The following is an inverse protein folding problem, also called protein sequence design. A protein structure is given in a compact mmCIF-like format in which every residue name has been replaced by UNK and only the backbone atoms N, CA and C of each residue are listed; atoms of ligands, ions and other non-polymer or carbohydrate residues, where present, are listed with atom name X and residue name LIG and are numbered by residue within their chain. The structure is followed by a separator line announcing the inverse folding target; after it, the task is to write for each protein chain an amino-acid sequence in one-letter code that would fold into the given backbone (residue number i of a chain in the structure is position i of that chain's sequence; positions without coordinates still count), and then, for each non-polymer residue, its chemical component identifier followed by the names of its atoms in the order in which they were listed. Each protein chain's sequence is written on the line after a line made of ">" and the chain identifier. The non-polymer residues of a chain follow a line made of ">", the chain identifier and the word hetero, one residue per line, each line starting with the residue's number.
data_IF_474390142450
#
_entry.id   IF_474390142450
#
_cell.length_a   1.000
_cell.length_b   1.000
_cell.length_c   1.000
_cell.angle_alpha   90.00
_cell.angle_beta   90.00
_cell.angle_gamma   90.00
#
_symmetry.space_group_name_H-M   'P 1'
#
loop_
_entity.id
_entity.type
_entity.pdbx_description
1 polymer ?
#
# COMPACT_ATOMS: atom_id res chain seq x y z
N UNK A 1 6.71 16.36 26.01
CA UNK A 1 6.43 14.82 27.11
C UNK A 1 6.49 15.54 28.38
N UNK A 2 6.59 17.08 28.75
CA UNK A 2 6.50 17.83 30.09
C UNK A 2 4.82 17.87 30.44
N UNK A 3 3.81 17.69 30.30
CA UNK A 3 2.88 17.30 30.74
C UNK A 3 2.38 16.08 30.81
N UNK A 4 2.94 15.25 29.98
CA UNK A 4 3.04 13.98 30.64
C UNK A 4 3.99 13.37 31.91
N UNK A 5 5.15 13.99 31.82
CA UNK A 5 5.67 13.85 32.97
C UNK A 5 4.92 14.25 34.12
N UNK A 6 4.50 15.68 34.74
CA UNK A 6 3.57 16.52 35.32
C UNK A 6 1.94 15.46 36.23
N UNK A 7 1.70 15.26 34.78
CA UNK A 7 0.47 14.11 34.62
C UNK A 7 0.90 12.77 35.79
N UNK A 8 1.85 12.27 35.50
CA UNK A 8 2.54 10.63 35.79
C UNK A 8 2.34 10.93 37.24
N UNK A 9 3.50 12.22 37.66
CA UNK A 9 4.33 12.69 38.78
C UNK A 9 2.88 13.26 39.83
N UNK A 10 1.87 13.53 39.29
CA UNK A 10 0.70 13.83 40.22
C UNK A 10 -0.19 13.05 40.35
N UNK A 11 -0.40 11.54 39.91
CA UNK A 11 -1.31 11.12 39.51
C UNK A 11 -1.24 9.71 39.57
N UNK A 12 0.24 9.18 38.91
CA UNK A 12 0.77 7.74 38.62
C UNK A 12 0.58 7.18 37.28
N UNK A 13 1.01 6.04 37.16
CA UNK A 13 0.67 5.67 36.12
C UNK A 13 -0.63 4.77 35.92
N UNK A 14 -1.34 5.56 35.14
CA UNK A 14 -2.78 5.14 34.95
C UNK A 14 -2.77 4.22 33.67
N UNK A 15 -2.19 4.27 32.97
CA UNK A 15 -2.20 2.85 31.68
C UNK A 15 -1.01 2.41 31.30
N UNK A 16 -1.04 1.26 31.25
CA UNK A 16 0.11 0.15 31.03
C UNK A 16 0.77 0.57 29.89
N UNK A 17 2.29 0.17 29.64
CA UNK A 17 2.84 0.12 28.63
C UNK A 17 2.67 -1.15 28.10
N UNK A 18 3.05 -1.67 27.08
CA UNK A 18 2.67 -3.06 26.42
C UNK A 18 4.39 -3.34 26.19
N UNK A 19 4.61 -4.61 26.66
CA UNK A 19 5.70 -5.33 26.54
C UNK A 19 5.36 -7.04 25.78
N UNK A 20 6.33 -7.53 25.60
CA UNK A 20 6.53 -8.73 25.19
C UNK A 20 7.93 -9.38 25.57
N UNK A 21 8.15 -10.78 25.47
CA UNK A 21 9.37 -11.09 26.24
C UNK A 21 9.74 -11.59 24.86
N UNK A 22 10.88 -11.47 24.71
CA UNK A 22 11.73 -11.91 23.02
C UNK A 22 12.26 -13.38 23.62
N UNK A 23 12.56 -13.88 22.39
CA UNK A 23 13.42 -15.29 22.35
C UNK A 23 14.50 -15.40 23.30
N UNK A 24 14.73 -14.37 24.26
CA UNK A 24 16.13 -14.60 24.99
C UNK A 24 15.88 -14.14 26.18
N UNK A 25 14.19 -14.34 26.79
CA UNK A 25 13.50 -14.02 27.68
C UNK A 25 13.52 -12.68 28.56
N UNK A 26 13.53 -11.52 27.06
CA UNK A 26 14.27 -10.29 27.96
C UNK A 26 12.63 -9.38 27.47
N UNK A 27 12.62 -8.59 28.63
CA UNK A 27 11.00 -7.81 27.94
C UNK A 27 11.47 -7.11 27.10
N UNK A 28 11.24 -6.44 26.10
CA UNK A 28 11.29 -5.60 24.97
C UNK A 28 9.89 -5.04 24.76
N UNK A 29 9.81 -3.51 24.99
CA UNK A 29 8.52 -2.71 25.07
C UNK A 29 7.88 -2.44 23.45
N UNK A 30 6.83 -2.89 22.91
CA UNK A 30 5.86 -2.82 21.83
C UNK A 30 5.18 -1.07 21.90
N UNK A 31 4.38 -1.01 23.25
CA UNK A 31 4.01 0.08 23.38
C UNK A 31 3.96 1.24 24.90
N UNK A 32 3.93 2.43 24.26
CA UNK A 32 4.12 2.98 25.73
C UNK A 32 5.67 3.69 25.80
N UNK A 33 6.15 4.09 25.01
CA UNK A 33 8.05 4.55 25.05
C UNK A 33 7.81 6.05 25.88
N UNK A 34 7.03 6.85 25.28
CA UNK A 34 6.47 8.30 25.91
C UNK A 34 6.25 8.42 27.34
N UNK A 35 5.89 7.10 28.12
CA UNK A 35 5.45 6.93 29.78
C UNK A 35 6.64 6.29 30.05
N UNK A 36 7.41 5.22 29.49
CA UNK A 36 8.23 4.36 30.36
C UNK A 36 9.56 6.32 30.15
N UNK A 37 9.72 6.59 29.29
CA UNK A 37 11.11 7.58 29.00
C UNK A 37 10.71 8.53 30.37
N UNK A 38 9.13 9.05 30.51
CA UNK A 38 8.90 10.19 31.68
C UNK A 38 8.82 9.50 32.80
N UNK A 39 8.81 8.23 33.31
CA UNK A 39 8.90 7.55 34.24
C UNK A 39 10.66 7.62 34.70
N UNK A 40 11.13 6.93 33.63
CA UNK A 40 12.89 7.02 33.71
C UNK A 40 13.09 8.31 33.89
N UNK A 41 12.99 9.58 33.29
CA UNK A 41 12.88 10.79 34.11
C UNK A 41 12.80 11.09 35.00
N UNK A 42 11.46 10.66 35.78
CA UNK A 42 11.20 10.98 37.20
C UNK A 42 11.80 10.05 37.98
N UNK A 43 12.33 9.17 37.70
CA UNK A 43 13.18 8.45 38.84
C UNK A 43 14.47 9.34 38.80
N UNK A 44 15.45 9.22 37.52
CA UNK A 44 16.78 10.29 37.65
C UNK A 44 16.57 11.50 38.23
N UNK A 45 15.37 11.92 38.55
CA UNK A 45 15.34 13.82 38.90
C UNK A 45 14.67 13.42 40.24
N UNK A 46 14.06 12.65 40.99
CA UNK A 46 13.80 12.27 42.69
C UNK A 46 14.54 11.48 43.45
N UNK A 47 14.74 10.18 42.26
CA UNK A 47 15.06 8.90 42.92
C UNK A 47 14.38 8.54 43.73
N UNK A 48 12.85 8.74 43.98
CA UNK A 48 11.82 8.21 44.34
C UNK A 48 11.17 7.08 43.95
N UNK A 49 11.31 5.71 44.32
CA UNK A 49 11.44 4.18 44.10
C UNK A 49 9.90 3.65 43.52
N UNK A 50 8.34 4.80 43.83
CA UNK A 50 7.74 5.22 42.97
C UNK A 50 7.98 4.90 41.04
N UNK A 51 9.02 5.80 40.93
CA UNK A 51 8.91 5.76 39.78
C UNK A 51 10.26 4.81 39.01
N UNK A 52 10.69 4.02 39.83
CA UNK A 52 11.39 2.81 39.36
C UNK A 52 10.59 1.58 38.86
N UNK A 53 9.52 1.58 38.58
CA UNK A 53 8.30 0.49 38.50
C UNK A 53 7.55 1.26 37.47
N UNK A 54 7.43 0.06 36.42
CA UNK A 54 6.50 0.59 35.47
C UNK A 54 5.32 -0.59 35.32
N UNK A 55 4.28 -0.08 35.30
CA UNK A 55 2.67 -1.15 35.08
C UNK A 55 2.80 -1.54 33.16
N UNK A 56 3.02 -2.71 33.44
CA UNK A 56 3.18 -3.17 31.91
C UNK A 56 1.97 -4.16 31.94
N UNK A 57 1.60 -4.24 30.27
CA UNK A 57 0.58 -5.52 29.93
C UNK A 57 1.60 -6.35 29.55
N UNK A 58 1.69 -7.57 29.16
CA UNK A 58 2.65 -8.38 28.53
C UNK A 58 1.52 -9.18 27.36
N UNK A 59 2.49 -9.38 26.28
CA UNK A 59 1.39 -9.85 24.87
C UNK A 59 2.08 -10.97 24.90
N UNK A 60 1.11 -12.00 24.87
CA UNK A 60 1.85 -13.23 25.00
C UNK A 60 1.30 -13.90 23.56
N UNK A 61 1.98 -14.49 22.30
CA UNK A 61 1.56 -15.42 21.87
C UNK A 61 2.59 -14.76 20.54
N UNK A 62 2.47 -16.27 19.54
CA UNK A 62 3.31 -16.32 18.13
C UNK A 62 2.95 -15.26 17.31
N UNK A 63 1.98 -14.62 17.54
CA UNK A 63 1.44 -13.91 16.48
C UNK A 63 2.42 -12.29 16.49
N UNK A 64 3.50 -12.07 18.02
CA UNK A 64 3.67 -10.77 18.68
C UNK A 64 4.56 -10.03 17.41
N UNK A 65 5.18 -10.52 16.03
CA UNK A 65 6.02 -9.42 15.46
C UNK A 65 5.09 -9.04 14.29
N UNK A 66 4.23 -9.93 13.63
CA UNK A 66 3.39 -9.37 12.91
C UNK A 66 2.60 -8.43 13.65
N UNK A 67 1.96 -8.15 14.63
CA UNK A 67 1.44 -7.11 15.12
C UNK A 67 2.29 -6.08 15.41
N UNK A 68 3.57 -6.22 16.04
CA UNK A 68 4.28 -5.03 16.44
C UNK A 68 4.75 -4.11 14.67
N UNK A 69 4.77 -5.11 13.21
CA UNK A 69 5.09 -4.63 11.96
C UNK A 69 3.66 -3.55 11.90
N UNK A 70 2.49 -4.49 12.22
CA UNK A 70 1.21 -3.98 11.92
C UNK A 70 1.07 -2.23 12.37
N UNK A 71 1.34 -2.44 13.82
CA UNK A 71 0.81 -1.09 15.27
C UNK A 71 1.92 -0.16 14.61
N UNK A 72 3.32 -0.40 14.25
CA UNK A 72 4.00 0.40 13.55
C UNK A 72 3.41 1.06 12.04
N UNK A 73 3.01 0.02 11.07
CA UNK A 73 2.21 0.75 10.10
C UNK A 73 1.42 1.62 9.98
N UNK A 74 0.33 1.32 11.27
CA UNK A 74 -1.05 2.00 11.42
C UNK A 74 -0.54 3.13 11.95
N UNK A 75 0.53 3.64 12.86
CA UNK A 75 0.90 4.65 13.63
C UNK A 75 2.00 5.68 13.08
N UNK A 76 2.67 5.45 11.93
CA UNK A 76 3.05 5.56 11.06
C UNK A 76 2.69 6.63 9.63
N UNK A 77 1.55 5.36 9.54
CA UNK A 77 0.89 6.32 8.36
C UNK A 77 -0.40 6.83 8.70
N UNK A 78 -0.78 6.87 9.63
CA UNK A 78 -1.26 8.24 10.36
C UNK A 78 -0.36 9.33 10.81
N UNK A 79 0.54 9.63 10.80
CA UNK A 79 1.64 10.68 11.35
C UNK A 79 2.04 10.63 10.21
N UNK A 80 2.80 10.08 9.18
CA UNK A 80 3.72 10.19 7.49
C UNK A 80 2.91 9.70 6.69
N UNK A 81 2.75 10.79 6.01
CA UNK A 81 2.71 10.11 4.79
C UNK A 81 3.86 9.24 3.71
N UNK A 82 3.58 8.06 4.14
CA UNK A 82 4.65 7.02 3.64
C UNK A 82 4.73 6.43 2.46
N UNK A 83 5.44 6.77 1.60
CA UNK A 83 5.74 6.59 0.20
C UNK A 83 4.90 5.29 -0.06
N UNK A 84 5.44 4.61 -1.34
CA UNK A 84 5.06 3.06 -1.62
C UNK A 84 6.12 2.08 -1.43
N UNK A 85 7.39 3.00 -1.91
CA UNK A 85 8.59 2.34 -1.29
C UNK A 85 9.04 2.07 -0.37
N UNK A 86 8.27 2.77 1.08
CA UNK A 86 8.77 3.07 2.32
C UNK A 86 7.30 1.73 2.99
N UNK A 87 6.43 1.56 2.50
CA UNK A 87 5.93 0.34 2.97
C UNK A 87 6.03 -0.79 2.62
N UNK A 88 6.90 -0.83 0.72
CA UNK A 88 6.99 -2.04 0.37
C UNK A 88 8.47 -2.32 1.46
N UNK A 89 9.47 -1.63 1.69
CA UNK A 89 11.18 -1.62 2.48
C UNK A 89 10.33 -2.88 3.94
N UNK A 90 9.32 -1.91 4.80
CA UNK A 90 8.74 -2.42 5.87
C UNK A 90 8.42 -4.35 5.32
N UNK A 91 7.21 -4.57 4.28
CA UNK A 91 7.13 -5.83 4.33
C UNK A 91 8.41 -6.37 3.55
N UNK A 92 9.05 -6.26 3.39
CA UNK A 92 10.54 -7.04 2.81
C UNK A 92 11.76 -7.31 4.27
N UNK A 93 11.35 -5.90 5.29
CA UNK A 93 12.51 -6.28 6.41
C UNK A 93 11.66 -6.98 7.35
N UNK A 94 10.41 -7.23 7.50
CA UNK A 94 9.35 -8.18 8.32
C UNK A 94 9.51 -9.91 7.72
N UNK A 95 9.49 -9.95 6.26
CA UNK A 95 9.41 -10.90 5.67
C UNK A 95 11.08 -11.93 5.95
N UNK A 96 12.21 -10.94 6.35
CA UNK A 96 13.66 -10.90 6.69
C UNK A 96 13.91 -10.98 8.37
N UNK A 97 12.74 -10.72 8.98
CA UNK A 97 13.01 -10.96 10.41
C UNK A 97 12.56 -12.30 10.94
N UNK A 98 14.26 -13.24 11.55
CA UNK A 98 13.41 -14.59 11.97
C UNK A 98 12.47 -15.12 13.05
N UNK A 99 12.28 -13.49 13.73
CA UNK A 99 11.12 -14.25 14.45
C UNK A 99 8.91 -14.22 13.69
N UNK A 100 9.59 -14.02 12.36
CA UNK A 100 8.14 -13.69 11.67
C UNK A 100 7.99 -15.23 10.59
N UNK A 101 7.22 -16.00 11.33
CA UNK A 101 6.82 -16.77 10.16
C UNK A 101 6.79 -16.98 8.85
N UNK A 102 6.15 -15.82 8.25
CA UNK A 102 6.10 -15.40 6.71
C UNK A 102 6.94 -14.82 6.43
N UNK A 103 7.85 -15.81 5.76
CA UNK A 103 8.77 -15.35 4.80
C UNK A 103 9.10 -14.20 3.74
N UNK A 104 7.57 -14.74 2.94
CA UNK A 104 7.35 -13.93 1.54
C UNK A 104 6.45 -12.45 1.65
N UNK A 105 7.53 -11.47 1.55
CA UNK A 105 7.51 -10.19 1.75
C UNK A 105 5.67 -9.64 0.95
N UNK A 106 5.17 -10.39 -0.39
CA UNK A 106 4.67 -10.34 -1.11
C UNK A 106 2.68 -10.87 -0.01
N UNK A 107 3.12 -11.70 0.56
CA UNK A 107 1.96 -12.18 1.34
C UNK A 107 1.82 -11.45 2.41
N UNK A 108 2.90 -11.29 3.30
CA UNK A 108 3.10 -9.86 4.06
C UNK A 108 2.07 -8.67 4.11
N UNK A 109 2.07 -8.21 2.67
CA UNK A 109 1.48 -6.79 2.59
C UNK A 109 -0.21 -7.15 2.55
N UNK A 110 -0.79 -7.88 2.65
CA UNK A 110 -1.75 -8.52 2.59
C UNK A 110 -2.36 -8.62 4.14
N UNK A 111 -1.61 -8.86 4.68
CA UNK A 111 -1.73 -8.82 6.66
C UNK A 111 -1.97 -7.48 7.25
N UNK A 112 -0.03 -6.85 6.54
CA UNK A 112 0.84 -5.57 7.18
C UNK A 112 -0.53 -4.30 6.71
N UNK A 113 -1.07 -4.42 5.52
CA UNK A 113 -1.72 -3.72 5.25
C UNK A 113 -2.99 -3.84 4.93
N UNK A 114 -4.01 -4.44 5.70
CA UNK A 114 -5.63 -5.44 6.19
C UNK A 114 -6.47 -4.20 6.25
N UNK A 115 -6.28 -2.98 6.83
CA UNK A 115 -7.06 -1.96 6.87
C UNK A 115 -7.19 -1.14 5.89
N UNK A 116 -5.84 -1.35 4.51
CA UNK A 116 -5.65 -0.33 3.52
C UNK A 116 -6.85 -1.17 2.18
N UNK A 117 -7.45 -0.44 1.29
CA UNK A 117 -8.30 -0.88 0.16
C UNK A 117 -7.57 -1.52 -0.57
N UNK A 118 -8.04 -2.60 -1.35
CA UNK A 118 -7.15 -4.05 -2.26
C UNK A 118 -6.23 -3.01 -3.22
N UNK A 119 -6.33 -1.93 -3.51
CA UNK A 119 -5.75 -1.03 -4.69
C UNK A 119 -4.35 -0.68 -3.85
N UNK A 120 -4.85 0.10 -3.19
CA UNK A 120 -3.59 0.02 -2.52
C UNK A 120 -2.24 -0.58 -1.78
N UNK A 121 -2.74 -1.82 -1.26
CA UNK A 121 -2.21 -3.23 -1.06
C UNK A 121 -1.50 -3.59 -2.37
N UNK A 122 -2.22 -3.60 -3.47
CA UNK A 122 -1.97 -3.89 -4.81
C UNK A 122 -0.55 -3.12 -4.70
N UNK A 123 -0.87 -1.61 -4.75
CA UNK A 123 0.42 -0.80 -5.39
C UNK A 123 1.86 -1.16 -4.37
N UNK A 124 1.67 -1.76 -3.22
CA UNK A 124 2.31 -1.53 -2.53
C UNK A 124 3.48 -3.24 -2.70
N UNK A 125 2.50 -4.14 -2.81
CA UNK A 125 2.92 -5.26 -4.02
C UNK A 125 3.64 -5.28 -5.16
N UNK A 126 3.30 -4.17 -5.81
CA UNK A 126 4.34 -4.36 -7.00
C UNK A 126 5.52 -3.01 -6.77
N UNK A 127 5.66 -2.33 -5.66
CA UNK A 127 6.89 -1.73 -4.79
C UNK A 127 7.48 -3.12 -4.21
N UNK A 128 7.12 -4.07 -3.56
CA UNK A 128 7.88 -5.19 -3.08
C UNK A 128 8.53 -5.56 -4.06
N UNK A 129 8.18 -6.01 -5.10
CA UNK A 129 9.09 -6.63 -6.50
C UNK A 129 9.79 -6.04 -6.80
N UNK A 130 9.18 -4.67 -6.93
CA UNK A 130 10.59 -3.94 -7.93
C UNK A 130 11.61 -3.19 -6.89
N UNK A 131 11.68 -3.35 -5.47
CA UNK A 131 12.72 -3.39 -4.54
C UNK A 131 13.55 -4.57 -4.48
N UNK A 132 12.86 -5.31 -4.65
CA UNK A 132 13.46 -6.89 -4.74
C UNK A 132 14.35 -7.25 -6.10
N UNK A 133 13.60 -6.49 -7.18
CA UNK A 133 13.94 -6.72 -8.47
C UNK A 133 15.42 -5.97 -8.74
N UNK A 134 15.22 -4.58 -8.09
CA UNK A 134 16.59 -3.34 -8.79
C UNK A 134 17.50 -3.37 -7.53
N UNK A 135 17.19 -3.97 -6.03
CA UNK A 135 18.11 -3.89 -4.99
C UNK A 135 18.65 -2.26 -4.85
N UNK A 136 20.00 -2.94 -4.76
CA UNK A 136 20.41 -1.14 -4.51
C UNK A 136 20.99 -0.30 -5.53
N UNK A 137 20.44 -0.63 -6.89
CA UNK A 137 20.94 0.07 -7.93
C UNK A 137 19.51 1.07 -8.09
N UNK A 138 18.38 0.80 -7.35
CA UNK A 138 17.30 1.76 -7.01
C UNK A 138 17.59 2.69 -5.83
N UNK A 139 18.21 3.50 -6.22
CA UNK A 139 18.96 4.77 -5.13
C UNK A 139 18.52 5.33 -4.06
N UNK A 140 17.09 6.23 -4.87
CA UNK A 140 16.21 6.63 -4.81
C UNK A 140 14.61 5.96 -4.48
N UNK A 141 14.53 4.86 -3.93
CA UNK A 141 13.10 4.71 -4.19
C UNK A 141 11.90 5.22 -3.42
N UNK A 142 12.24 6.03 -2.57
CA UNK A 142 11.23 7.02 -2.05
C UNK A 142 10.59 8.11 -3.22
N UNK A 143 11.41 8.59 -3.67
CA UNK A 143 11.45 9.61 -4.86
C UNK A 143 10.71 8.79 -6.28
N UNK A 144 10.49 7.68 -6.22
CA UNK A 144 9.66 6.69 -7.38
C UNK A 144 8.20 7.12 -7.03
N UNK A 145 7.52 7.85 -7.87
CA UNK A 145 6.04 8.10 -8.03
C UNK A 145 5.32 6.53 -8.06
N UNK A 146 4.32 6.48 -7.53
CA UNK A 146 3.40 5.44 -7.62
C UNK A 146 3.07 4.89 -9.14
N UNK A 147 2.86 5.86 -9.70
CA UNK A 147 2.60 5.13 -11.31
C UNK A 147 3.76 4.92 -12.75
N UNK A 148 4.61 5.54 -12.44
CA UNK A 148 5.98 4.78 -12.15
C UNK A 148 6.44 3.52 -11.74
N UNK A 149 6.56 3.56 -10.58
CA UNK A 149 6.86 2.17 -9.78
C UNK A 149 5.72 1.21 -10.53
N UNK A 150 4.50 1.40 -10.43
CA UNK A 150 3.42 0.35 -10.40
C UNK A 150 3.63 -0.15 -11.80
N UNK A 151 4.09 0.57 -13.08
CA UNK A 151 4.18 0.16 -14.78
C UNK A 151 5.53 -0.15 -14.96
N UNK A 152 6.67 0.37 -14.52
CA UNK A 152 8.06 -0.50 -14.21
C UNK A 152 8.00 -1.63 -13.49
N UNK A 153 7.40 -2.05 -12.50
CA UNK A 153 7.46 -3.48 -11.97
C UNK A 153 6.39 -4.56 -13.00
N UNK A 154 5.28 -4.09 -13.41
CA UNK A 154 4.48 -4.83 -14.60
C UNK A 154 5.63 -5.69 -15.58
N UNK A 155 5.93 -4.06 -16.07
CA UNK A 155 7.06 -4.43 -17.53
C UNK A 155 8.33 -5.45 -17.19
N UNK A 156 8.82 -5.66 -15.64
CA UNK A 156 10.00 -6.39 -15.23
C UNK A 156 8.99 -7.54 -15.41
N UNK A 157 7.68 -7.91 -14.40
CA UNK A 157 7.38 -9.07 -14.46
C UNK A 157 7.04 -9.76 -15.67
N UNK A 158 6.36 -8.80 -16.59
CA UNK A 158 5.41 -9.29 -17.90
C UNK A 158 7.40 -9.63 -18.91
N UNK A 159 8.39 -9.35 -18.73
CA UNK A 159 9.23 -9.25 -19.06
C UNK A 159 9.40 -8.74 -20.34
N UNK A 160 8.67 -7.20 -20.40
CA UNK A 160 9.00 -6.34 -21.50
C UNK A 160 10.22 -5.85 -21.34
N UNK A 161 10.92 -5.60 -19.95
CA UNK A 161 11.97 -4.35 -19.81
C UNK A 161 12.91 -5.83 -18.86
N UNK A 162 14.20 -5.77 -19.32
CA UNK A 162 15.47 -6.63 -18.44
C UNK A 162 15.66 -6.35 -17.63
N UNK A 163 15.48 -6.83 -16.53
CA UNK A 163 16.08 -6.32 -15.07
C UNK A 163 16.94 -6.30 -14.77
N UNK A 164 18.26 -6.61 -16.03
CA UNK A 164 20.05 -6.20 -15.62
C UNK A 164 20.07 -4.88 -16.65
N UNK A 165 19.32 -4.78 -17.46
CA UNK A 165 19.30 -3.61 -18.53
C UNK A 165 19.11 -2.38 -17.27
N UNK A 166 17.84 -2.70 -17.00
CA UNK A 166 18.02 -1.50 -16.30
C UNK A 166 18.82 -1.66 -15.45
N UNK A 167 18.85 -2.48 -14.59
CA UNK A 167 19.50 -2.19 -13.03
C UNK A 167 21.32 -1.80 -13.97
N UNK A 168 21.22 -2.00 -15.09
CA UNK A 168 23.15 -1.00 -15.84
C UNK A 168 22.84 -0.02 -15.99
N UNK A 169 21.56 0.74 -16.36
CA UNK A 169 20.86 2.22 -16.49
C UNK A 169 21.04 3.27 -15.62
N UNK A 170 20.00 2.37 -14.31
CA UNK A 170 20.24 2.87 -12.75
C UNK A 170 21.42 2.85 -12.12
N UNK A 171 22.63 2.77 -12.53
CA UNK A 171 24.03 2.17 -12.03
C UNK A 171 24.37 4.05 -12.22
N UNK A 172 24.18 4.55 -13.09
CA UNK A 172 24.91 5.97 -13.92
C UNK A 172 23.86 6.78 -13.41
N UNK A 173 22.67 6.42 -12.39
CA UNK A 173 22.00 7.93 -11.89
C UNK A 173 22.90 8.19 -10.69
N UNK A 174 22.70 9.49 -10.59
CA UNK A 174 23.51 10.22 -9.95
C UNK A 174 23.07 11.02 -8.68
N UNK A 175 21.51 10.86 -8.80
CA UNK A 175 20.42 11.59 -7.93
C UNK A 175 18.97 11.07 -8.65
N UNK A 176 18.09 12.04 -7.52
CA UNK A 176 16.74 11.09 -7.98
C UNK A 176 15.88 11.87 -9.04
N UNK A 177 16.12 13.06 -9.72
CA UNK A 177 16.02 13.18 -10.99
C UNK A 177 16.63 12.33 -12.42
N UNK A 178 17.56 12.12 -12.29
CA UNK A 178 18.48 11.26 -13.11
C UNK A 178 17.71 9.71 -13.27
N UNK A 179 17.48 9.23 -11.69
CA UNK A 179 17.12 8.05 -11.65
C UNK A 179 15.69 7.79 -12.22
N UNK A 180 14.27 9.07 -12.39
CA UNK A 180 13.21 9.57 -12.29
C UNK A 180 13.08 9.11 -14.25
N UNK A 181 14.01 9.92 -14.62
CA UNK A 181 14.33 10.08 -16.19
C UNK A 181 14.80 8.53 -16.67
N UNK A 182 15.64 8.03 -15.72
CA UNK A 182 16.27 6.30 -16.49
C UNK A 182 14.61 5.08 -16.28
N UNK A 183 13.75 5.76 -15.29
CA UNK A 183 12.68 5.03 -14.60
C UNK A 183 11.41 5.13 -15.94
N UNK A 184 11.81 6.16 -16.26
CA UNK A 184 10.56 6.80 -17.18
C UNK A 184 10.66 6.44 -18.70
N UNK A 185 12.66 6.44 -19.21
CA UNK A 185 12.97 6.08 -20.53
C UNK A 185 12.69 4.80 -20.80
N UNK A 186 12.51 4.12 -19.49
CA UNK A 186 12.50 2.19 -19.31
C UNK A 186 10.92 2.07 -19.87
N UNK A 187 9.98 3.15 -19.71
CA UNK A 187 8.52 3.04 -19.87
C UNK A 187 8.53 3.78 -21.30
N UNK A 188 8.99 4.71 -22.22
CA UNK A 188 9.32 4.74 -23.54
C UNK A 188 9.45 3.61 -24.41
N UNK A 189 8.73 3.21 -24.97
CA UNK A 189 8.53 1.65 -26.09
C UNK A 189 10.05 2.55 -26.79
N UNK A 190 10.85 1.81 -27.41
CA UNK A 190 11.75 1.67 -27.97
C UNK A 190 11.27 1.05 -29.71
N UNK A 191 10.02 2.41 -29.93
CA UNK A 191 9.33 2.39 -31.01
C UNK A 191 9.86 3.43 -32.07
N UNK A 192 11.35 3.30 -32.47
CA UNK A 192 11.88 4.23 -33.24
C UNK A 192 13.12 4.44 -33.95
N UNK A 193 12.55 2.65 -34.49
CA UNK A 193 12.69 2.48 -36.50
C UNK A 193 12.11 1.09 -36.69
N UNK A 194 10.90 1.71 -36.93
CA UNK A 194 10.31 -0.05 -37.83
C UNK A 194 8.57 0.49 -37.12
N UNK A 195 7.86 0.35 -38.69
CA UNK A 195 6.13 0.51 -37.89
C UNK A 195 6.39 -0.09 -36.72
N UNK A 196 5.20 0.90 -35.97
CA UNK A 196 4.73 0.40 -34.62
C UNK A 196 4.12 -0.98 -34.63
N UNK A 197 4.44 -1.89 -34.01
CA UNK A 197 4.02 -3.04 -33.48
C UNK A 197 2.57 -2.37 -33.25
N UNK A 198 1.49 -2.85 -33.81
CA UNK A 198 0.80 -3.29 -33.31
C UNK A 198 0.39 -3.39 -32.13
N UNK A 199 -0.27 -3.03 -31.38
CA UNK A 199 -0.79 -3.07 -29.84
C UNK A 199 -1.12 -4.25 -30.32
N UNK A 200 -0.92 -5.49 -29.78
CA UNK A 200 -1.90 -6.72 -29.42
C UNK A 200 -2.79 -6.02 -28.37
N UNK A 201 -3.88 -5.29 -28.77
CA UNK A 201 -5.02 -4.58 -28.17
C UNK A 201 -5.13 -6.44 -27.46
N UNK A 202 -4.67 -6.15 -26.39
CA UNK A 202 -6.39 -7.03 -25.87
C UNK A 202 -7.30 -6.16 -26.50
N UNK A 203 -8.29 -7.12 -27.46
CA UNK A 203 -9.58 -6.27 -27.73
C UNK A 203 -9.89 -5.26 -27.16
N UNK A 204 -9.37 -4.41 -27.81
CA UNK A 204 -10.52 -3.02 -27.27
C UNK A 204 -12.28 -3.78 -27.53
N UNK A 205 -12.41 -3.99 -26.74
CA UNK A 205 -14.01 -4.08 -26.57
C UNK A 205 -14.51 -2.69 -27.09
N UNK A 206 -14.70 -3.07 -28.37
CA UNK A 206 -15.08 -1.60 -29.15
C UNK A 206 -16.32 -0.63 -28.26
N UNK A 207 -15.83 0.30 -27.85
CA UNK A 207 -16.48 0.83 -26.93
C UNK A 207 -17.54 2.07 -27.85
N UNK A 208 -18.77 2.07 -28.29
CA UNK A 208 -19.70 2.45 -28.81
C UNK A 208 -19.99 3.57 -27.71
N UNK A 209 -20.10 4.78 -27.63
CA UNK A 209 -20.27 5.85 -26.87
C UNK A 209 -21.24 6.89 -27.71
N UNK A 210 -22.85 7.38 -27.70
CA UNK A 210 -23.31 7.82 -28.63
C UNK A 210 -24.49 8.74 -27.43
N UNK A 211 -24.97 9.59 -28.15
CA UNK A 211 -26.51 10.41 -26.81
C UNK A 211 -27.24 10.45 -28.25
N UNK A 212 -28.67 10.17 -27.24
CA UNK A 212 -30.02 9.95 -27.91
C UNK A 212 -30.66 11.20 -26.97
N UNK A 213 -30.58 12.23 -27.38
CA UNK A 213 -31.14 13.43 -27.30
C UNK A 213 -30.36 13.54 -25.40
N UNK A 214 -31.14 13.88 -24.22
CA UNK A 214 -30.65 14.07 -23.43
C UNK A 214 -29.90 12.38 -22.53
N UNK A 215 -30.18 11.55 -23.29
CA UNK A 215 -29.93 10.34 -22.79
C UNK A 215 -28.05 9.80 -23.35
N UNK A 216 -27.11 9.33 -22.48
CA UNK A 216 -26.23 8.67 -22.85
C UNK A 216 -25.67 7.22 -23.08
N UNK A 217 -25.81 6.95 -23.73
CA UNK A 217 -25.41 5.43 -24.44
C UNK A 217 -24.19 5.24 -24.72
N UNK A 218 -24.00 3.57 -23.44
CA UNK A 218 -22.35 3.64 -23.56
C UNK A 218 -22.55 1.89 -23.33
N UNK A 219 -21.99 1.64 -25.32
CA UNK A 219 -22.32 -0.26 -25.53
C UNK A 219 -21.06 -0.56 -25.73
N UNK A 220 -20.33 -1.66 -24.97
CA UNK A 220 -18.85 -2.28 -24.91
C UNK A 220 -19.65 -4.25 -25.19
N UNK A 221 -18.57 -4.91 -25.46
CA UNK A 221 -19.24 -6.39 -25.10
C UNK A 221 -19.47 -7.08 -23.77
N UNK A 222 -20.63 -7.46 -23.92
CA UNK A 222 -21.80 -7.55 -22.65
C UNK A 222 -22.06 -7.25 -21.16
N UNK A 223 -22.49 -5.48 -21.93
CA UNK A 223 -22.38 -4.09 -21.34
C UNK A 223 -23.08 -3.51 -21.80
N UNK A 224 -24.46 -2.76 -21.51
CA UNK A 224 -24.50 -1.49 -21.94
C UNK A 224 -25.09 -0.58 -20.88
N UNK A 225 -25.00 0.58 -20.68
CA UNK A 225 -24.85 1.77 -19.67
C UNK A 225 -25.58 2.62 -20.68
N UNK A 226 -26.58 2.99 -19.55
CA UNK A 226 -27.76 4.27 -20.08
C UNK A 226 -28.10 5.00 -18.66
N UNK A 227 -27.49 6.70 -19.10
CA UNK A 227 -27.50 7.68 -18.46
C UNK A 227 -28.63 8.96 -18.96
N UNK A 228 -29.19 8.78 -18.24
CA UNK A 228 -30.73 9.53 -18.47
C UNK A 228 -30.93 10.80 -17.12
N UNK A 229 -31.16 11.91 -17.43
CA UNK A 229 -31.47 12.71 -16.00
C UNK A 229 -32.62 12.54 -15.52
N UNK A 230 -33.02 11.51 -14.91
CA UNK A 230 -33.64 10.57 -14.47
C UNK A 230 -33.23 9.84 -13.13
N UNK A 231 -33.57 9.92 -11.58
CA UNK A 231 -33.72 8.74 -10.94
C UNK A 231 -34.10 7.43 -11.07
N UNK A 232 -33.60 6.90 -11.64
CA UNK A 232 -33.93 5.37 -12.13
C UNK A 232 -34.16 4.27 -10.65
N UNK A 233 -33.72 4.75 -9.64
CA UNK A 233 -34.25 4.67 -8.16
C UNK A 233 -35.36 4.61 -7.66
N UNK A 234 -36.35 5.69 -8.01
CA UNK A 234 -37.40 6.23 -7.65
C UNK A 234 -38.78 5.69 -9.17
N UNK A 235 -37.91 5.22 -10.14
CA UNK A 235 -38.76 4.28 -10.73
C UNK A 235 -39.50 3.31 -11.00
N UNK A 236 -40.67 2.78 -10.94
CA UNK A 236 -41.65 1.61 -10.68
C UNK A 236 -40.55 0.45 -11.08
N UNK A 237 -40.41 -0.69 -10.91
CA UNK A 237 -40.18 -1.66 -11.34
C UNK A 237 -40.51 -2.34 -12.38
N UNK A 238 -41.90 -2.50 -12.42
CA UNK A 238 -42.57 -3.18 -13.55
C UNK A 238 -42.30 -2.50 -14.78
N UNK A 239 -42.15 -1.01 -15.07
CA UNK A 239 -41.28 -0.26 -16.27
C UNK A 239 -40.47 -0.04 -16.46
N UNK A 240 -39.41 -0.71 -15.46
CA UNK A 240 -37.94 -1.16 -15.78
C UNK A 240 -37.87 -2.36 -16.53
N UNK A 241 -38.62 -3.20 -15.85
CA UNK A 241 -38.84 -4.54 -16.49
C UNK A 241 -39.21 -4.59 -17.69
N UNK A 242 -40.11 -3.65 -18.06
CA UNK A 242 -41.07 -3.55 -19.98
C UNK A 242 -39.93 -2.94 -20.54
N UNK A 243 -39.23 -1.95 -19.90
CA UNK A 243 -38.40 -1.47 -20.64
C UNK A 243 -37.04 -2.32 -20.77
N UNK A 244 -36.63 -2.94 -20.11
CA UNK A 244 -35.45 -4.03 -20.46
C UNK A 244 -35.85 -4.99 -21.46
N UNK A 245 -37.05 -5.63 -21.33
CA UNK A 245 -38.05 -6.74 -22.14
C UNK A 245 -37.76 -6.10 -23.48
N UNK A 246 -38.51 -4.92 -24.26
CA UNK A 246 -38.53 -4.13 -25.16
C UNK A 246 -36.95 -4.21 -25.85
N UNK A 247 -36.47 -3.53 -24.72
CA UNK A 247 -34.77 -3.88 -25.40
C UNK A 247 -34.00 -5.28 -25.65
N UNK A 248 -34.31 -6.02 -24.78
CA UNK A 248 -34.07 -7.29 -25.32
C UNK A 248 -34.58 -8.18 -26.38
N UNK A 249 -35.71 -7.41 -26.80
CA UNK A 249 -36.60 -8.00 -27.94
C UNK A 249 -36.00 -7.19 -29.67
N UNK A 250 -35.30 -5.91 -29.53
CA UNK A 250 -34.62 -5.04 -30.39
C UNK A 250 -33.43 -6.20 -30.40
N UNK A 251 -32.91 -6.59 -29.65
CA UNK A 251 -31.92 -7.30 -30.17
C UNK A 251 -31.77 -8.33 -30.21
N UNK A 252 -32.69 -9.21 -30.17
CA UNK A 252 -33.17 -10.61 -30.54
C UNK A 252 -33.52 -10.81 -31.64
N UNK A 253 -34.16 -9.86 -32.54
CA UNK A 253 -35.12 -9.66 -33.42
C UNK A 253 -33.87 -9.51 -34.61
N UNK A 254 -32.29 -9.10 -34.65
CA UNK A 254 -31.52 -9.14 -35.85
C UNK A 254 -30.99 -10.81 -35.79
#
# INVERSE_FOLDING_TARGET
>A
MEELRVSIRARGQKEPIEVFVDAAGQYQLKKGWRRLTALRQLFEETGDPEFSKVIARETVGAEIQITRYTDMVEENVIRENLSFAEMAQVAILAAADPEVIETDADALCGRLYASFHKMKRSYVRSFVYLLQALGEDLKWPKDVSRNVGVEVARRLRSGEISVDVLRAALVTAGDPESQARVLKAALVDEAGAGDPPSKKARPQKEKREFRLGDVKVTARDGECRIVAPVDFASVDRALLDEAVAAFNEVLRGR
#
